data_IF_811642851094
#
_entry.id   IF_811642851094
#
_cell.length_a   1.000
_cell.length_b   1.000
_cell.length_c   1.000
_cell.angle_alpha   90.00
_cell.angle_beta   90.00
_cell.angle_gamma   90.00
#
_symmetry.space_group_name_H-M   'P 1'
#
loop_
_entity.id
_entity.type
_entity.pdbx_description
1 polymer ?
#
# COMPACT_ATOMS: atom_id res chain seq x y z
N UNK A 1 14.95 7.31 -3.46
CA UNK A 1 14.84 6.09 -3.30
C UNK A 1 13.45 5.17 -2.20
N UNK A 2 13.41 5.16 -1.53
CA UNK A 2 12.29 4.74 -0.84
C UNK A 2 10.69 5.36 -1.37
N UNK A 3 10.80 6.54 -1.61
CA UNK A 3 9.30 6.70 -2.02
C UNK A 3 9.05 6.28 -3.40
N UNK A 4 9.96 5.45 -4.35
CA UNK A 4 9.59 5.08 -5.50
C UNK A 4 9.46 3.40 -4.83
N UNK A 5 10.12 2.79 -4.32
CA UNK A 5 9.68 1.64 -3.64
C UNK A 5 8.07 1.91 -3.14
N UNK A 6 7.82 2.64 -1.63
CA UNK A 6 6.58 2.83 -1.44
C UNK A 6 5.61 3.14 -2.64
N UNK A 7 5.84 3.77 -3.71
CA UNK A 7 4.99 3.52 -4.76
C UNK A 7 4.34 2.45 -5.61
N UNK A 8 5.90 1.72 -5.51
CA UNK A 8 5.89 0.16 -6.39
C UNK A 8 4.85 -0.71 -4.93
N UNK A 9 5.15 -0.51 -3.97
CA UNK A 9 4.18 -1.46 -3.18
C UNK A 9 2.94 -1.36 -2.73
N UNK A 10 2.48 -0.10 -3.00
CA UNK A 10 1.15 0.50 -3.13
C UNK A 10 0.62 0.07 -4.68
N UNK A 11 1.03 0.07 -5.68
CA UNK A 11 0.67 -0.56 -6.94
C UNK A 11 0.42 -1.95 -7.06
N UNK A 12 1.58 -2.73 -6.21
CA UNK A 12 1.70 -4.43 -6.07
C UNK A 12 0.27 -4.56 -5.31
N UNK A 13 0.03 -3.78 -4.03
CA UNK A 13 -1.25 -3.94 -3.11
C UNK A 13 -2.45 -3.66 -3.95
N UNK A 14 -2.84 -2.54 -4.37
CA UNK A 14 -4.00 -2.62 -5.05
C UNK A 14 -3.99 -3.87 -6.20
N UNK A 15 -3.45 -3.89 -7.17
CA UNK A 15 -3.31 -5.67 -7.87
C UNK A 15 -3.47 -6.96 -7.58
N UNK A 16 -2.89 -6.43 -6.06
CA UNK A 16 -3.10 -8.28 -5.41
C UNK A 16 -4.72 -8.14 -4.81
N UNK A 17 -5.38 -7.31 -4.04
CA UNK A 17 -6.85 -6.63 -4.04
C UNK A 17 -7.75 -7.04 -5.18
N UNK A 18 -7.22 -6.19 -6.26
CA UNK A 18 -8.34 -6.07 -7.47
C UNK A 18 -7.80 -7.90 -7.91
N UNK A 19 -6.89 -8.73 -8.07
CA UNK A 19 -6.79 -9.81 -8.52
C UNK A 19 -7.34 -11.32 -7.42
N UNK A 20 -7.79 -10.67 -6.12
CA UNK A 20 -8.25 -11.53 -5.30
C UNK A 20 -9.92 -12.06 -5.76
N UNK A 21 -10.48 -10.95 -6.15
CA UNK A 21 -12.07 -11.62 -6.59
C UNK A 21 -12.16 -12.08 -8.22
N UNK A 22 -11.17 -12.17 -8.90
CA UNK A 22 -11.04 -12.53 -10.27
C UNK A 22 -10.22 -13.82 -10.05
N UNK A 23 -8.90 -14.10 -9.38
CA UNK A 23 -9.15 -15.58 -9.22
C UNK A 23 -9.78 -16.37 -8.35
N UNK A 24 -10.53 -16.07 -7.26
CA UNK A 24 -11.42 -17.15 -6.28
C UNK A 24 -12.60 -16.21 -6.01
N UNK A 25 -13.23 -16.93 -4.87
CA UNK A 25 -14.46 -16.49 -4.35
C UNK A 25 -14.24 -16.02 -3.04
N UNK A 26 -15.22 -15.44 -2.16
CA UNK A 26 -14.94 -15.20 -0.65
C UNK A 26 -14.69 -16.04 0.17
N UNK A 27 -14.72 -17.80 -0.42
CA UNK A 27 -14.70 -19.10 0.83
C UNK A 27 -13.19 -19.70 0.45
N UNK A 28 -12.63 -19.33 -0.83
CA UNK A 28 -11.28 -19.75 -1.18
C UNK A 28 -9.77 -19.24 -0.12
N UNK A 29 -9.05 -19.71 -0.14
CA UNK A 29 -7.58 -19.48 0.55
C UNK A 29 -6.81 -18.69 -0.11
N UNK A 30 -7.32 -18.73 -1.68
CA UNK A 30 -6.68 -18.02 -2.69
C UNK A 30 -6.76 -16.17 -2.29
N UNK A 31 -7.87 -16.41 -2.44
CA UNK A 31 -8.39 -14.99 -2.32
C UNK A 31 -8.04 -14.02 -1.15
N UNK A 32 -8.56 -15.13 -0.21
CA UNK A 32 -8.06 -14.62 1.25
C UNK A 32 -6.14 -13.89 1.09
N UNK A 33 -5.70 -15.11 0.97
CA UNK A 33 -4.16 -14.91 1.07
C UNK A 33 -3.75 -13.32 -0.64
N UNK A 34 -4.62 -13.67 -1.05
CA UNK A 34 -4.37 -12.15 -1.95
C UNK A 34 -5.05 -11.03 -1.56
N UNK A 35 -5.83 -11.20 -0.43
CA UNK A 35 -6.35 -9.74 -0.37
C UNK A 35 -5.59 -9.32 1.89
N UNK A 36 -5.21 -10.21 1.88
CA UNK A 36 -4.09 -9.56 3.08
C UNK A 36 -2.80 -9.47 2.59
N UNK A 37 -2.51 -9.73 1.48
CA UNK A 37 -0.55 -9.82 1.20
C UNK A 37 -1.19 -8.30 0.26
N UNK A 38 -2.37 -8.00 -0.52
CA UNK A 38 -2.54 -6.76 -0.53
C UNK A 38 -2.75 -5.45 -0.01
N UNK A 39 -3.45 -6.24 1.48
CA UNK A 39 -3.25 -4.91 2.62
C UNK A 39 -1.89 -4.84 2.81
N UNK A 40 -1.14 -6.33 3.28
CA UNK A 40 0.45 -6.05 3.96
C UNK A 40 1.22 -4.73 3.18
N UNK A 41 1.03 -4.91 1.61
CA UNK A 41 1.84 -3.75 0.87
C UNK A 41 1.49 -2.73 0.35
N UNK A 42 0.04 -2.43 0.94
CA UNK A 42 -0.62 -1.15 0.20
C UNK A 42 -0.34 -0.50 1.85
N UNK A 43 -1.09 -0.91 2.82
CA UNK A 43 -0.68 -0.77 4.06
C UNK A 43 0.77 -0.35 4.88
N UNK A 44 1.24 -1.82 5.60
CA UNK A 44 2.59 -1.24 6.32
C UNK A 44 3.63 -1.00 5.49
N UNK A 45 3.84 -2.26 4.72
CA UNK A 45 5.13 -1.54 3.68
C UNK A 45 5.01 -0.24 3.46
N UNK A 46 4.17 0.23 2.68
CA UNK A 46 3.73 1.47 1.78
C UNK A 46 4.19 2.30 2.60
N UNK A 47 3.16 2.52 4.13
CA UNK A 47 3.50 3.53 5.03
C UNK A 47 5.01 3.16 5.69
N UNK A 48 5.55 2.12 6.05
CA UNK A 48 7.03 2.45 6.28
C UNK A 48 8.10 2.97 5.31
N UNK A 49 7.83 2.89 3.91
CA UNK A 49 8.59 3.04 3.37
C UNK A 49 8.40 4.87 3.30
N UNK A 50 7.34 5.23 3.26
CA UNK A 50 6.95 6.16 3.12
C UNK A 50 7.26 7.34 4.85
N UNK A 51 7.31 6.81 5.91
CA UNK A 51 7.87 7.24 7.24
C UNK A 51 9.68 7.41 6.70
N UNK A 52 10.11 6.30 6.42
CA UNK A 52 11.74 6.62 6.21
C UNK A 52 11.84 7.32 5.03
N UNK A 53 10.90 7.49 4.37
CA UNK A 53 11.87 8.64 3.18
C UNK A 53 11.67 10.09 3.82
N UNK A 54 10.11 10.16 4.76
CA UNK A 54 10.17 11.63 5.02
C UNK A 54 11.55 11.69 7.01
N UNK A 55 12.03 11.06 7.26
CA UNK A 55 12.94 11.07 8.05
C UNK A 55 14.28 11.33 7.28
N UNK A 56 14.54 10.66 6.15
CA UNK A 56 15.62 10.81 5.21
C UNK A 56 15.74 12.25 4.54
N UNK A 57 14.47 13.02 4.58
CA UNK A 57 14.46 14.71 3.79
C UNK A 57 14.19 15.59 4.98
N UNK A 58 13.99 15.08 6.19
CA UNK A 58 13.97 16.23 7.11
C UNK A 58 14.91 16.09 7.73
N UNK A 59 16.15 15.12 7.78
CA UNK A 59 17.78 15.04 7.93
C UNK A 59 18.17 15.39 7.03
N UNK A 60 18.12 15.86 5.47
CA UNK A 60 18.63 16.46 4.60
C UNK A 60 18.04 17.97 4.86
N UNK A 61 17.09 18.25 5.11
CA UNK A 61 16.43 19.71 4.95
C UNK A 61 17.00 20.35 6.35
N UNK A 62 17.66 19.66 7.28
CA UNK A 62 18.35 20.18 8.68
C UNK A 62 20.02 20.35 8.83
N UNK A 63 20.13 20.31 6.85
CA UNK A 63 21.35 20.46 6.60
C UNK A 63 21.31 21.84 5.96
N UNK A 64 23.16 22.53 5.86
CA UNK A 64 22.99 24.10 5.22
C UNK A 64 22.46 24.50 3.80
N UNK A 65 22.42 23.02 2.94
CA UNK A 65 22.39 22.80 1.70
C UNK A 65 21.34 22.37 1.18
N UNK A 66 19.77 22.53 1.43
CA UNK A 66 18.62 21.95 0.79
C UNK A 66 18.64 22.45 -1.06
N UNK A 67 18.92 21.16 -1.72
CA UNK A 67 17.83 21.46 -2.59
C UNK A 67 16.57 20.35 -2.84
N UNK A 68 15.38 21.41 -2.78
CA UNK A 68 14.30 20.16 -2.53
C UNK A 68 13.77 20.18 -3.81
N UNK A 69 13.52 18.18 -3.99
CA UNK A 69 13.32 18.04 -5.45
C UNK A 69 12.18 18.10 -5.94
N UNK A 70 10.91 18.82 -6.80
CA UNK A 70 10.09 18.55 -6.59
C UNK A 70 8.86 17.36 -6.98
N UNK A 71 9.51 16.72 -7.94
CA UNK A 71 9.71 15.24 -8.30
C UNK A 71 9.32 14.50 -7.06
N UNK A 72 9.83 14.65 -5.83
CA UNK A 72 9.43 13.73 -4.62
C UNK A 72 8.82 14.04 -3.95
N UNK A 73 8.06 15.23 -3.85
CA UNK A 73 6.80 15.11 -3.45
C UNK A 73 6.15 14.74 -4.20
N UNK A 74 5.82 15.03 -5.29
CA UNK A 74 4.62 14.33 -6.35
C UNK A 74 4.83 13.28 -5.79
N UNK A 75 5.33 12.20 -5.95
CA UNK A 75 5.83 10.42 -6.17
C UNK A 75 5.55 10.35 -4.53
N UNK A 76 5.62 11.00 -3.40
CA UNK A 76 5.15 11.24 -1.99
C UNK A 76 3.91 10.47 -2.34
N UNK A 77 3.24 11.71 -2.56
CA UNK A 77 1.46 12.21 -2.26
C UNK A 77 1.08 11.29 -2.77
N UNK A 78 1.46 10.68 -4.47
CA UNK A 78 0.91 9.37 -5.51
C UNK A 78 0.83 8.49 -4.78
N UNK A 79 1.93 7.96 -4.01
CA UNK A 79 2.19 6.63 -3.41
C UNK A 79 1.16 7.02 -1.91
N UNK A 80 0.75 8.14 -1.27
CA UNK A 80 0.04 8.29 -0.53
C UNK A 80 -1.45 7.86 -0.79
N UNK A 81 -1.84 8.30 -1.92
CA UNK A 81 -2.71 7.94 -2.27
C UNK A 81 -2.82 6.15 -2.59
N UNK A 82 -2.61 6.13 -3.49
CA UNK A 82 -2.18 4.92 -3.64
C UNK A 82 -2.39 3.80 -2.52
N UNK A 83 -1.66 3.74 -1.85
CA UNK A 83 -1.61 3.24 -0.36
C UNK A 83 -3.39 3.28 0.43
N UNK A 84 -3.81 4.24 0.36
CA UNK A 84 -5.13 4.85 0.97
C UNK A 84 -6.17 3.55 -0.32
N UNK A 85 -5.85 3.93 -1.37
CA UNK A 85 -7.03 3.16 -1.98
C UNK A 85 -6.65 1.22 -2.31
N UNK A 86 -5.40 1.42 -2.46
CA UNK A 86 -5.01 0.03 -1.84
C UNK A 86 -5.39 -1.11 -0.40
N UNK A 87 -5.66 -0.24 0.59
CA UNK A 87 -6.15 -0.26 1.34
C UNK A 87 -7.62 -0.46 1.97
N UNK A 88 -8.22 0.83 1.12
CA UNK A 88 -9.41 0.10 0.75
C UNK A 88 -10.50 -0.95 -0.03
N UNK A 89 -9.58 -1.46 -0.79
CA UNK A 89 -10.12 -2.54 -1.64
C UNK A 89 -9.70 -3.80 -0.65
N UNK A 90 -8.66 -3.64 -0.55
CA UNK A 90 -8.37 -5.16 0.44
C UNK A 90 -8.97 -5.15 2.18
N UNK A 91 -9.39 -4.37 2.19
CA UNK A 91 -10.18 -3.96 3.57
C UNK A 91 -11.43 -4.69 3.46
N UNK A 92 -12.15 -4.29 2.13
CA UNK A 92 -13.71 -4.86 1.59
C UNK A 92 -13.47 -6.56 1.35
N UNK A 93 -12.30 -6.77 0.90
CA UNK A 93 -12.07 -8.13 0.29
C UNK A 93 -12.06 -9.31 1.60
N UNK A 94 -10.93 -8.34 2.65
CA UNK A 94 -11.15 -9.26 3.81
C UNK A 94 -12.49 -9.29 4.75
N UNK A 95 -13.05 -8.44 4.68
CA UNK A 95 -14.74 -8.32 5.40
C UNK A 95 -15.52 -9.23 4.79
N UNK A 96 -15.55 -9.06 3.06
CA UNK A 96 -16.28 -10.09 2.43
C UNK A 96 -15.67 -11.48 2.74
N UNK A 97 -14.48 -12.05 2.98
CA UNK A 97 -14.12 -13.72 3.72
C UNK A 97 -14.84 -13.48 4.82
N UNK A 98 -14.21 -12.59 5.46
CA UNK A 98 -15.02 -13.24 7.35
C UNK A 98 -16.50 -13.10 7.15
N UNK A 99 -16.96 -12.25 6.71
CA UNK A 99 -18.59 -12.38 6.91
C UNK A 99 -19.01 -13.85 5.91
N UNK A 100 -18.48 -14.52 4.89
CA UNK A 100 -18.85 -15.67 4.39
C UNK A 100 -18.40 -17.11 4.97
N UNK A 101 -16.92 -17.16 5.63
CA UNK A 101 -16.48 -18.15 6.60
C UNK A 101 -16.56 -17.88 8.10
N UNK A 102 -16.69 -16.88 8.32
CA UNK A 102 -16.80 -16.70 10.08
C UNK A 102 -18.61 -16.50 10.31
N UNK A 103 -18.85 -15.70 9.87
CA UNK A 103 -20.95 -15.16 9.53
C UNK A 103 -21.49 -16.24 9.38
N UNK A 104 -21.19 -17.78 8.31
CA UNK A 104 -22.07 -18.43 8.17
C UNK A 104 -22.21 -19.50 8.76
#
# INVERSE_FOLDING_TARGET
MYVNLALTTAVIGIILGIAAPLTGSPTDGSFHILAIAGWVLAGLATVILLGLHSGEDNRRRAENLYIGTPRQTTVFRTAGIAAVIGILITAVEIALWISKTVGA
#
